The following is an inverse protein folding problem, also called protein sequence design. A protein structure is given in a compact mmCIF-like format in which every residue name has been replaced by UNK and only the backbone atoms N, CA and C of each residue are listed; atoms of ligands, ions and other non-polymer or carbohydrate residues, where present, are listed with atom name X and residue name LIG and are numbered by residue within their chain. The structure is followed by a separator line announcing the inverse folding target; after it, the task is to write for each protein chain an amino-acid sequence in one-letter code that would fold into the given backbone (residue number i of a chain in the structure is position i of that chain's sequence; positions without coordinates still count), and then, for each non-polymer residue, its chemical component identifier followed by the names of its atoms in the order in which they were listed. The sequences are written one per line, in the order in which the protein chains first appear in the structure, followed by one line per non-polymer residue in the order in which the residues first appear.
data_IF_923894304841
#
_entry.id   IF_923894304841
#
_cell.length_a   1.000
_cell.length_b   1.000
_cell.length_c   1.000
_cell.angle_alpha   90.00
_cell.angle_beta   90.00
_cell.angle_gamma   90.00
#
_symmetry.space_group_name_H-M   'P 1'
#
loop_
_entity.id
_entity.type
_entity.pdbx_description
1 polymer ?
#
# COMPACT_ATOMS: atom_id res chain seq x y z
N UNK A 1 -3.28 -9.43 -19.47
CA UNK A 1 -2.93 -8.63 -18.81
C UNK A 1 -3.67 -8.99 -17.32
N UNK A 2 -3.12 -9.20 -16.37
CA UNK A 2 -3.45 -9.37 -14.84
C UNK A 2 -4.22 -8.40 -14.05
N UNK A 3 -5.55 -8.79 -13.56
CA UNK A 3 -6.86 -8.31 -12.57
C UNK A 3 -6.50 -8.54 -11.05
N UNK A 4 -5.37 -7.85 -10.15
CA UNK A 4 -5.63 -8.04 -8.55
C UNK A 4 -6.74 -8.49 -8.00
N UNK A 5 -8.11 -7.99 -8.44
CA UNK A 5 -9.94 -8.25 -8.58
C UNK A 5 -9.71 -10.11 -8.35
N UNK A 6 -9.12 -10.50 -9.69
CA UNK A 6 -9.41 -12.06 -10.47
C UNK A 6 -7.90 -13.00 -11.13
N UNK A 7 -7.13 -13.44 -9.35
CA UNK A 7 -5.90 -13.86 -10.26
C UNK A 7 -5.65 -14.56 -10.87
N UNK A 8 -7.36 -15.78 -11.34
CA UNK A 8 -7.11 -17.17 -12.14
C UNK A 8 -6.68 -18.04 -10.78
N UNK A 9 -6.24 -17.93 -9.93
CA UNK A 9 -5.87 -18.83 -9.35
C UNK A 9 -6.92 -19.83 -8.34
N UNK A 10 -6.85 -20.91 -8.32
CA UNK A 10 -7.86 -21.68 -7.57
C UNK A 10 -8.13 -21.14 -5.80
N UNK A 11 -9.35 -21.47 -5.22
CA UNK A 11 -9.31 -21.25 -3.93
C UNK A 11 -8.64 -22.27 -2.78
N UNK A 12 -8.04 -21.53 -1.83
CA UNK A 12 -7.10 -22.20 -1.15
C UNK A 12 -6.47 -22.59 -1.41
N UNK A 13 -5.54 -21.98 -2.56
CA UNK A 13 -4.25 -22.86 -3.32
C UNK A 13 -2.91 -22.01 -2.58
N UNK A 14 -2.99 -21.29 -1.98
CA UNK A 14 -1.23 -20.20 -1.68
C UNK A 14 -1.34 -20.12 0.06
N UNK A 15 -0.69 -20.22 0.43
CA UNK A 15 -0.29 -19.78 1.90
C UNK A 15 0.04 -18.35 2.17
N UNK A 16 0.64 -17.41 1.51
CA UNK A 16 0.26 -16.18 1.80
C UNK A 16 0.21 -15.72 0.84
N UNK A 17 -0.12 -13.72 0.51
CA UNK A 17 -0.08 -13.31 -0.48
C UNK A 17 0.90 -11.74 0.01
N UNK A 18 1.42 -11.14 -0.76
CA UNK A 18 2.09 -9.69 -0.38
C UNK A 18 1.45 -9.10 -1.53
N UNK A 19 1.24 -8.00 -1.10
CA UNK A 19 1.38 -6.17 -2.01
C UNK A 19 1.84 -5.33 -1.62
N UNK A 20 2.76 -4.74 -2.65
CA UNK A 20 3.54 -4.19 -2.21
C UNK A 20 3.30 -3.06 -3.04
N UNK A 21 2.62 -1.72 -2.15
CA UNK A 21 2.47 -0.83 -3.17
C UNK A 21 1.38 -0.96 -4.56
N UNK A 22 0.37 -1.57 -4.37
CA UNK A 22 -0.13 -1.56 -5.76
C UNK A 22 -1.66 -1.71 -5.20
N UNK A 23 -1.52 -1.81 -4.21
CA UNK A 23 -2.94 -2.21 -3.43
C UNK A 23 -4.08 -0.12 -4.15
N UNK A 24 -3.44 0.47 -3.95
CA UNK A 24 -3.86 2.07 -4.23
C UNK A 24 -4.97 1.95 -5.47
N UNK A 25 -4.20 1.73 -6.29
CA UNK A 25 -4.49 1.31 -8.04
C UNK A 25 -5.40 0.48 -8.49
N UNK A 26 -6.13 -0.22 -7.69
CA UNK A 26 -7.22 -1.36 -7.35
C UNK A 26 -8.54 -0.11 -7.58
N UNK A 27 -9.41 -0.70 -8.76
CA UNK A 27 -10.43 0.16 -9.01
C UNK A 27 -11.64 -0.48 -7.50
N UNK A 28 -11.15 -1.66 -7.04
CA UNK A 28 -12.10 -1.57 -5.80
C UNK A 28 -11.24 -2.35 -4.95
N UNK A 29 -10.46 -1.87 -3.95
CA UNK A 29 -9.78 -2.33 -2.61
C UNK A 29 -10.41 -3.68 -2.30
N UNK A 30 -11.56 -3.57 -1.67
CA UNK A 30 -12.06 -4.37 -0.96
C UNK A 30 -12.52 -6.07 -2.09
N UNK A 31 -12.79 -5.78 -3.37
CA UNK A 31 -12.41 -6.88 -3.83
C UNK A 31 -11.31 -7.61 -3.94
N UNK A 32 -10.37 -7.14 -4.14
CA UNK A 32 -8.63 -6.97 -4.45
C UNK A 32 -8.65 -7.95 -2.90
N UNK A 33 -9.33 -7.66 -1.81
CA UNK A 33 -8.69 -8.16 -0.58
C UNK A 33 -9.48 -9.67 -0.52
N UNK A 34 -10.95 -9.16 -0.83
CA UNK A 34 -11.62 -10.54 -0.82
C UNK A 34 -11.60 -11.72 -1.84
N UNK A 35 -10.65 -11.20 -3.03
CA UNK A 35 -9.76 -12.54 -3.69
C UNK A 35 -8.47 -12.70 -2.77
N UNK A 36 -7.83 -11.93 -2.68
CA UNK A 36 -6.80 -12.35 -1.56
C UNK A 36 -7.31 -13.53 -0.86
N UNK A 37 -8.44 -13.30 0.29
CA UNK A 37 -9.13 -14.18 1.08
C UNK A 37 -9.21 -15.48 0.24
N UNK A 38 -9.47 -15.22 -0.49
CA UNK A 38 -10.08 -16.46 -1.75
C UNK A 38 -9.09 -17.46 -2.05
N UNK A 39 -8.07 -16.91 -2.17
CA UNK A 39 -6.99 -17.81 -2.71
C UNK A 39 -6.12 -18.14 -1.44
N UNK A 40 -5.81 -17.90 -0.44
CA UNK A 40 -5.08 -18.25 0.99
C UNK A 40 -5.77 -19.29 1.57
N UNK A 41 -5.07 -20.60 1.75
CA UNK A 41 -5.26 -21.45 2.65
C UNK A 41 -5.67 -21.05 4.47
N UNK A 42 -7.00 -21.74 4.96
CA UNK A 42 -6.91 -21.19 6.09
C UNK A 42 -5.93 -21.08 7.02
N UNK A 43 -5.58 -20.09 7.89
CA UNK A 43 -4.35 -19.84 8.63
C UNK A 43 -3.55 -19.04 8.13
N UNK A 44 -3.85 -18.87 6.18
CA UNK A 44 -2.85 -18.41 5.55
C UNK A 44 -2.99 -16.95 5.63
N UNK A 45 -1.85 -16.28 5.38
CA UNK A 45 -1.12 -14.96 6.18
C UNK A 45 -1.23 -13.79 4.38
N UNK A 46 -2.42 -12.79 4.76
CA UNK A 46 -1.55 -11.28 3.88
C UNK A 46 -0.94 -10.49 4.33
N UNK A 47 -0.16 -9.88 3.40
CA UNK A 47 0.78 -8.45 4.07
C UNK A 47 0.54 -7.53 2.84
N UNK A 48 0.36 -6.21 3.24
CA UNK A 48 0.77 -5.27 2.28
C UNK A 48 1.62 -3.97 3.38
N UNK A 49 2.39 -3.47 2.43
CA UNK A 49 2.58 -2.67 1.90
C UNK A 49 1.71 -1.30 1.37
N UNK A 50 1.80 -0.15 2.40
CA UNK A 50 1.18 0.79 1.28
C UNK A 50 1.08 2.52 2.04
N UNK A 51 0.69 3.43 1.87
CA UNK A 51 0.36 4.60 1.98
C UNK A 51 -0.93 4.66 2.52
N UNK A 52 -1.16 5.59 3.67
CA UNK A 52 -2.44 5.97 4.41
C UNK A 52 -2.38 7.28 4.90
N UNK A 53 -3.58 7.63 4.22
CA UNK A 53 -3.96 9.31 5.04
C UNK A 53 -3.38 9.33 6.05
N UNK A 54 -2.91 10.48 6.79
CA UNK A 54 -3.22 10.43 8.27
C UNK A 54 -4.16 11.28 8.66
N UNK A 55 -4.96 12.15 8.16
CA UNK A 55 -6.37 12.31 8.24
C UNK A 55 -6.93 12.07 6.86
N UNK A 56 -8.48 10.92 7.25
CA UNK A 56 -9.34 10.46 6.09
C UNK A 56 -9.86 11.57 5.44
N UNK A 57 -10.00 11.51 4.56
CA UNK A 57 -11.05 12.36 4.10
C UNK A 57 -10.44 13.97 3.51
N UNK A 58 -9.03 14.21 3.68
CA UNK A 58 -8.08 15.12 3.70
C UNK A 58 -8.23 15.36 1.81
N UNK A 59 -8.57 16.47 1.03
CA UNK A 59 -8.98 16.63 -0.20
C UNK A 59 -7.03 16.88 -0.85
N UNK A 60 -6.11 17.38 0.17
CA UNK A 60 -4.94 17.28 -0.44
C UNK A 60 -4.47 16.09 -0.81
N UNK A 61 -4.84 15.14 -0.13
CA UNK A 61 -4.52 13.66 -0.60
C UNK A 61 -5.16 13.22 -2.26
N UNK A 62 -4.30 12.42 -2.39
CA UNK A 62 -4.88 11.91 -3.40
C UNK A 62 -5.87 11.02 -3.48
N UNK A 63 -7.02 11.17 -4.59
CA UNK A 63 -8.29 10.25 -4.00
C UNK A 63 -7.51 8.92 -4.48
N UNK A 64 -7.03 8.30 -4.82
CA UNK A 64 -6.48 7.10 -4.78
C UNK A 64 -6.21 6.08 -3.46
N UNK A 65 -5.64 6.76 -2.56
CA UNK A 65 -5.69 6.61 -1.28
C UNK A 65 -6.36 7.46 0.21
N UNK A 66 -6.87 8.78 -0.58
CA UNK A 66 -7.87 9.73 0.77
C UNK A 66 -8.67 8.79 1.92
N UNK A 67 -9.40 7.95 1.41
CA UNK A 67 -10.22 7.51 2.30
C UNK A 67 -9.92 6.00 2.95
N UNK A 68 -8.39 5.21 2.41
CA UNK A 68 -7.51 4.59 2.58
C UNK A 68 -7.92 4.13 4.10
N UNK A 69 -8.31 2.87 4.47
CA UNK A 69 -7.85 2.65 6.28
C UNK A 69 -7.74 0.79 6.02
N UNK A 70 -6.52 0.66 5.96
CA UNK A 70 -6.65 -1.11 6.06
C UNK A 70 -7.01 -2.00 6.85
N UNK A 71 -7.35 -1.02 8.01
CA UNK A 71 -7.81 -1.86 9.15
C UNK A 71 -8.99 -2.70 9.11
N UNK A 72 -10.10 -1.45 9.10
CA UNK A 72 -11.23 -1.86 8.78
C UNK A 72 -12.24 -2.70 7.50
N UNK A 73 -10.71 -2.34 6.41
CA UNK A 73 -11.04 -2.98 5.05
C UNK A 73 -10.70 -4.21 5.16
N UNK A 74 -9.54 -4.57 5.80
CA UNK A 74 -9.25 -6.38 5.75
C UNK A 74 -9.89 -6.87 6.73
N UNK A 75 -11.10 -6.49 7.79
CA UNK A 75 -11.84 -6.94 8.53
C UNK A 75 -13.15 -7.37 7.47
N UNK A 76 -13.48 -6.42 6.83
CA UNK A 76 -14.43 -6.23 6.10
C UNK A 76 -14.49 -7.49 5.17
N UNK A 77 -13.42 -8.25 4.45
CA UNK A 77 -12.66 -8.68 3.32
C UNK A 77 -12.59 -10.02 3.90
N UNK A 78 -13.28 -10.37 5.51
CA UNK A 78 -13.19 -11.41 5.77
C UNK A 78 -11.50 -11.76 7.02
N UNK A 79 -10.54 -10.90 6.76
CA UNK A 79 -9.55 -11.54 7.10
C UNK A 79 -9.65 -11.22 8.98
N UNK A 80 -9.30 -12.33 9.44
CA UNK A 80 -8.75 -12.06 11.33
C UNK A 80 -7.28 -11.84 11.45
N UNK A 81 -7.02 -11.14 13.18
CA UNK A 81 -5.91 -10.89 13.57
C UNK A 81 -5.53 -9.64 12.83
N UNK A 82 -5.84 -9.15 12.25
CA UNK A 82 -5.92 -7.81 11.60
C UNK A 82 -4.93 -6.80 12.34
N UNK A 83 -3.61 -6.21 12.07
CA UNK A 83 -2.82 -5.72 12.86
C UNK A 83 -2.38 -4.50 11.23
N UNK A 84 -2.29 -3.41 11.96
CA UNK A 84 -1.48 -2.29 10.63
C UNK A 84 -0.87 -1.34 11.63
N UNK A 85 0.36 -1.50 11.12
CA UNK A 85 1.36 -0.83 11.97
C UNK A 85 2.48 0.42 10.81
N UNK A 86 2.41 1.42 11.45
CA UNK A 86 3.34 2.53 11.36
C UNK A 86 4.73 2.60 11.03
N UNK A 87 4.75 2.73 9.48
CA UNK A 87 6.68 2.08 9.31
C UNK A 87 7.78 3.78 9.16
N UNK A 88 7.35 4.35 10.27
CA UNK A 88 8.33 5.59 10.38
C UNK A 88 9.42 5.50 9.89
N UNK A 89 9.80 4.45 10.06
CA UNK A 89 11.48 4.07 9.84
C UNK A 89 11.61 4.17 7.98
N UNK A 90 10.57 3.28 7.38
CA UNK A 90 10.33 3.16 6.24
C UNK A 90 9.94 4.67 5.33
N UNK A 91 9.66 5.18 5.96
CA UNK A 91 8.98 6.85 5.39
C UNK A 91 10.06 7.69 5.44
N UNK A 92 10.92 7.44 6.91
CA UNK A 92 12.06 8.28 6.87
C UNK A 92 13.36 8.05 5.63
N UNK A 93 13.70 6.68 5.33
CA UNK A 93 14.26 6.31 4.23
C UNK A 93 13.93 6.50 3.25
N UNK A 94 13.04 6.47 2.64
CA UNK A 94 12.29 7.13 1.68
C UNK A 94 12.33 8.61 1.28
N UNK A 95 12.21 9.05 2.17
CA UNK A 95 12.18 10.65 2.43
C UNK A 95 13.79 11.21 2.07
N UNK A 96 14.50 10.38 3.01
CA UNK A 96 16.27 10.87 2.39
C UNK A 96 16.47 10.58 0.86
N UNK A 97 15.87 9.32 0.58
CA UNK A 97 16.15 9.22 -0.78
C UNK A 97 15.34 10.62 -1.69
N UNK A 98 14.92 11.17 -1.58
CA UNK A 98 14.11 12.53 -2.14
C UNK A 98 14.99 13.30 -1.98
N UNK A 99 15.29 13.48 -0.51
CA UNK A 99 16.11 14.78 -0.51
C UNK A 99 17.69 14.70 -1.03
N UNK A 100 18.02 13.45 -1.36
CA UNK A 100 19.66 13.04 -1.27
C UNK A 100 19.38 13.30 -2.72
N UNK A 101 18.59 13.04 -3.66
CA UNK A 101 17.97 12.99 -5.65
C UNK A 101 17.78 14.97 -5.97
N UNK A 102 16.94 15.57 -4.78
CA UNK A 102 17.15 17.18 -5.04
C UNK A 102 19.12 17.69 -4.28
N UNK A 103 19.75 16.89 -3.94
CA UNK A 103 20.90 17.71 -3.63
C UNK A 103 22.15 17.39 -4.85
N UNK A 104 21.77 16.67 -6.27
CA UNK A 104 22.40 16.27 -7.17
C UNK A 104 22.73 17.64 -7.65
N UNK A 105 23.88 17.59 -7.82
CA UNK A 105 24.24 18.83 -8.78
C UNK A 105 24.52 18.99 -10.10
N UNK A 106 24.83 19.27 -11.42
CA UNK A 106 24.54 19.87 -12.68
C UNK A 106 23.88 18.40 -13.25
N UNK A 107 22.30 18.44 -12.84
CA UNK A 107 21.41 17.20 -13.23
C UNK A 107 21.52 16.73 -14.68
N UNK A 108 21.25 15.76 -14.85
CA UNK A 108 21.49 15.24 -16.59
C UNK A 108 19.60 15.22 -16.35
N UNK A 109 19.41 15.10 -17.61
CA UNK A 109 17.77 15.37 -17.61
C UNK A 109 17.13 14.29 -17.12
N UNK A 110 17.19 12.99 -17.03
CA UNK A 110 16.76 12.16 -16.22
C UNK A 110 16.49 12.49 -14.38
N UNK A 111 17.70 13.19 -13.94
CA UNK A 111 17.52 13.67 -12.81
C UNK A 111 16.83 14.99 -12.83
N UNK A 112 16.74 15.81 -13.70
CA UNK A 112 15.62 16.85 -13.48
C UNK A 112 14.52 16.34 -13.24
N UNK A 113 14.00 15.28 -13.82
CA UNK A 113 12.68 15.01 -13.52
C UNK A 113 12.80 14.31 -12.61
N UNK A 114 13.44 13.52 -11.90
CA UNK A 114 13.37 13.07 -10.50
C UNK A 114 13.44 14.02 -9.81
N UNK A 115 14.63 15.12 -9.67
CA UNK A 115 13.98 16.50 -8.89
C UNK A 115 12.67 17.11 -8.61
N UNK A 116 12.40 17.15 -9.86
CA UNK A 116 10.50 17.80 -10.18
C UNK A 116 9.41 16.85 -9.33
N UNK A 117 9.74 15.68 -9.90
CA UNK A 117 9.34 14.52 -8.79
C UNK A 117 9.51 14.82 -7.37
N UNK A 118 10.75 14.69 -6.96
CA UNK A 118 11.05 14.68 -5.49
C UNK A 118 10.14 16.14 -4.99
N UNK A 119 10.21 17.43 -5.32
CA UNK A 119 9.34 18.24 -5.03
C UNK A 119 8.02 17.85 -4.58
N UNK A 120 7.51 17.47 -5.68
CA UNK A 120 6.11 17.08 -5.97
C UNK A 120 5.69 16.01 -4.41
N UNK A 121 6.44 15.42 -4.33
CA UNK A 121 6.12 14.21 -3.49
C UNK A 121 6.30 14.66 -1.94
N UNK A 122 7.61 15.04 -1.90
CA UNK A 122 7.78 16.20 -1.04
C UNK A 122 7.07 17.34 -0.08
N UNK A 123 6.28 18.07 -1.26
CA UNK A 123 5.37 18.76 -0.61
C UNK A 123 3.88 18.32 0.05
N UNK A 124 3.88 17.04 0.07
CA UNK A 124 2.37 16.22 0.34
C UNK A 124 3.10 15.58 1.46
N UNK A 125 4.10 15.12 1.73
CA UNK A 125 4.46 13.66 1.96
C UNK A 125 3.92 13.45 3.51
N UNK A 126 4.45 14.78 4.75
CA UNK A 126 3.42 14.72 5.99
C UNK A 126 1.79 14.40 5.83
N UNK A 127 1.29 14.63 4.56
CA UNK A 127 -0.47 13.97 4.73
C UNK A 127 -0.26 12.70 4.85
N UNK A 128 0.89 11.69 4.56
CA UNK A 128 0.58 10.63 4.62
C UNK A 128 1.44 9.66 5.53
N UNK A 129 1.37 8.40 6.05
CA UNK A 129 1.90 7.71 6.62
C UNK A 129 2.56 6.30 5.80
N UNK A 130 3.55 5.72 6.09
CA UNK A 130 3.79 4.44 5.49
C UNK A 130 3.31 3.05 6.25
N UNK A 131 2.85 2.46 5.82
CA UNK A 131 2.10 1.32 7.27
C UNK A 131 1.98 -0.16 6.35
N UNK A 132 2.55 -1.24 7.18
CA UNK A 132 2.89 -2.34 7.37
C UNK A 132 1.51 -3.05 7.61
N UNK A 133 0.38 -3.40 6.86
CA UNK A 133 -0.56 -3.98 7.27
C UNK A 133 -1.02 -5.79 6.88
N UNK A 134 -1.49 -6.48 8.27
CA UNK A 134 -0.87 -8.09 7.73
C UNK A 134 -2.09 -8.91 8.63
N UNK A 135 -3.28 -9.55 7.28
CA UNK A 135 -4.48 -10.46 8.26
C UNK A 135 -4.20 -11.64 7.71
N UNK A 136 -5.06 -12.46 8.46
CA UNK A 136 -4.80 -13.87 8.45
C UNK A 136 -5.59 -14.71 7.94
N UNK A 137 -6.61 -15.62 7.19
CA UNK A 137 -7.56 -16.16 7.20
C UNK A 137 -7.72 -16.99 8.44
N UNK A 138 -8.87 -17.24 9.05
CA UNK A 138 -9.78 -17.55 9.99
C UNK A 138 -8.92 -19.61 10.22
N UNK A 139 -8.49 -19.93 10.88
CA UNK A 139 -8.52 -21.72 10.86
C UNK A 139 -9.68 -21.84 11.22
N UNK A 140 -10.52 -23.48 10.50
CA UNK A 140 -11.77 -23.72 10.73
C UNK A 140 -11.16 -24.88 11.97
#
# INVERSE_FOLDING_TARGET
MGDLAATGLATASVHAVVIIDALQFAPSKLAVLQECHRVLVPGGRLVITCWQPVEQGDEKVSPLIRDLDLSPLLQEAGFAAVSTQERQDWYENEKQLWLEALAVPDPDPAMVSLQDEARRVLAKRDLMKRVLAVGTTPRS
#
